data_IF_347622510563
#
_entry.id   IF_347622510563
#
_cell.length_a   1.000
_cell.length_b   1.000
_cell.length_c   1.000
_cell.angle_alpha   90.00
_cell.angle_beta   90.00
_cell.angle_gamma   90.00
#
_symmetry.space_group_name_H-M   'P 1'
#
loop_
_entity.id
_entity.type
_entity.pdbx_description
1 polymer ?
#
# COMPACT_ATOMS: atom_id res chain seq x y z
N UNK A 1 -14.18 -27.89 -33.31
CA UNK A 1 -12.63 -27.18 -33.13
C UNK A 1 -12.73 -25.85 -32.04
N UNK A 2 -12.18 -26.53 -31.09
CA UNK A 2 -12.58 -25.24 -29.77
C UNK A 2 -10.95 -24.87 -29.98
N UNK A 3 -10.85 -23.45 -30.15
CA UNK A 3 -9.26 -22.72 -29.83
C UNK A 3 -9.42 -22.48 -28.22
N UNK A 4 -8.76 -23.12 -27.72
CA UNK A 4 -7.88 -23.32 -26.16
C UNK A 4 -7.17 -21.72 -25.93
N UNK A 5 -7.89 -20.37 -25.63
CA UNK A 5 -7.44 -19.86 -25.33
C UNK A 5 -5.98 -19.68 -24.31
N UNK A 6 -4.87 -19.51 -24.80
CA UNK A 6 -3.52 -19.58 -23.58
C UNK A 6 -3.60 -18.56 -23.11
N UNK A 7 -4.10 -18.98 -21.66
CA UNK A 7 -4.14 -17.64 -20.55
C UNK A 7 -2.63 -17.23 -20.52
N UNK A 8 -2.47 -16.03 -21.01
CA UNK A 8 -1.06 -15.73 -20.97
C UNK A 8 -0.56 -15.19 -19.29
N UNK A 9 0.17 -15.99 -19.37
CA UNK A 9 0.59 -15.58 -17.70
C UNK A 9 0.71 -13.88 -17.15
N UNK A 10 0.15 -14.01 -16.00
CA UNK A 10 0.06 -12.72 -15.22
C UNK A 10 2.04 -12.48 -15.34
N UNK A 11 1.10 -10.76 -15.17
CA UNK A 11 3.05 -10.53 -15.14
C UNK A 11 3.61 -10.85 -14.01
N UNK A 12 4.34 -11.29 -13.77
CA UNK A 12 4.92 -11.45 -12.08
C UNK A 12 5.34 -10.44 -11.65
N UNK A 13 4.75 -8.84 -11.03
CA UNK A 13 4.68 -8.00 -10.58
C UNK A 13 5.24 -7.84 -8.99
N UNK A 14 6.55 -8.54 -9.17
CA UNK A 14 7.65 -8.60 -8.15
C UNK A 14 7.50 -7.32 -7.44
N UNK A 15 6.99 -6.83 -6.45
CA UNK A 15 7.31 -5.52 -5.75
C UNK A 15 8.90 -5.27 -5.51
N UNK A 16 8.93 -4.63 -5.80
CA UNK A 16 10.83 -4.33 -5.65
C UNK A 16 11.45 -4.40 -4.04
N UNK A 17 12.07 -5.27 -4.07
CA UNK A 17 12.55 -5.74 -2.62
C UNK A 17 12.80 -4.55 -1.72
N UNK A 18 13.44 -3.29 -1.87
CA UNK A 18 13.40 -2.54 -1.07
C UNK A 18 12.20 -1.59 -0.63
N UNK A 19 10.74 -2.09 -1.33
CA UNK A 19 9.60 -1.82 -0.55
C UNK A 19 8.91 -2.55 0.04
N UNK A 20 9.70 -4.24 -0.12
CA UNK A 20 9.53 -5.31 0.84
C UNK A 20 10.01 -5.40 2.16
N UNK A 21 11.52 -4.90 2.54
CA UNK A 21 12.51 -4.80 3.08
C UNK A 21 12.47 -3.18 3.81
N UNK A 22 11.98 -2.33 3.93
CA UNK A 22 12.02 -1.03 4.24
C UNK A 22 13.24 -0.92 5.27
N UNK A 23 13.86 -1.28 6.36
CA UNK A 23 14.75 -1.26 7.16
C UNK A 23 16.26 -1.44 6.73
N UNK A 24 16.48 -2.98 5.69
CA UNK A 24 17.39 -3.41 4.80
C UNK A 24 17.89 -2.17 3.65
N UNK A 25 16.98 -1.38 3.16
CA UNK A 25 16.95 0.00 2.02
C UNK A 25 17.76 0.66 2.75
N UNK A 26 17.12 1.19 4.13
CA UNK A 26 17.75 1.81 5.26
C UNK A 26 18.85 2.11 5.47
N UNK A 27 19.69 0.53 5.62
CA UNK A 27 20.75 0.04 6.11
C UNK A 27 21.58 0.28 4.80
N UNK A 28 21.37 -0.03 3.74
CA UNK A 28 22.03 -0.20 2.43
C UNK A 28 22.40 1.45 2.11
N UNK A 29 21.20 1.98 2.28
CA UNK A 29 21.39 3.74 1.86
C UNK A 29 22.31 4.33 2.73
N UNK A 30 22.21 3.92 4.48
CA UNK A 30 23.34 4.38 5.49
C UNK A 30 24.58 4.27 4.72
N UNK A 31 24.96 2.64 4.67
CA UNK A 31 26.06 2.09 4.36
C UNK A 31 26.74 3.20 2.75
N UNK A 32 25.81 3.12 1.47
CA UNK A 32 26.31 4.13 0.60
C UNK A 32 26.44 5.58 1.19
N UNK A 33 25.33 6.03 1.72
CA UNK A 33 26.37 7.88 2.53
C UNK A 33 27.48 7.73 3.17
N UNK A 34 27.17 6.51 4.33
CA UNK A 34 29.16 6.51 4.71
C UNK A 34 30.30 6.12 3.53
N UNK A 35 29.94 5.38 2.52
CA UNK A 35 31.07 5.22 1.80
C UNK A 35 31.10 6.00 0.84
N UNK A 36 30.38 7.44 0.28
CA UNK A 36 30.52 8.26 -0.32
C UNK A 36 31.20 9.35 0.19
N UNK A 37 30.77 9.66 1.45
CA UNK A 37 31.74 10.57 2.39
C UNK A 37 33.30 10.10 2.72
N UNK A 38 33.40 8.87 3.02
CA UNK A 38 34.75 8.14 2.91
C UNK A 38 35.76 8.46 1.89
N UNK A 39 34.77 8.19 0.98
CA UNK A 39 35.60 8.16 -0.49
C UNK A 39 35.70 9.88 -0.52
N UNK A 40 35.11 10.31 -0.59
CA UNK A 40 35.16 12.27 -0.51
C UNK A 40 36.27 12.49 0.23
N UNK A 41 36.69 11.55 1.33
CA UNK A 41 37.80 12.60 2.09
C UNK A 41 38.57 11.98 1.89
N UNK A 42 39.06 11.06 1.12
CA UNK A 42 40.21 10.09 1.20
C UNK A 42 40.82 10.34 -0.11
N UNK A 43 39.89 10.53 -1.06
CA UNK A 43 39.93 10.76 -2.97
C UNK A 43 39.60 11.89 -3.48
N UNK A 44 39.37 12.78 -2.77
CA UNK A 44 37.76 13.75 -2.89
C UNK A 44 38.71 15.10 -3.65
N UNK A 45 38.79 15.40 -4.82
CA UNK A 45 39.35 16.80 -5.16
C UNK A 45 38.65 17.80 -5.30
N UNK A 46 38.38 18.73 -5.06
CA UNK A 46 37.29 20.08 -5.09
C UNK A 46 36.34 19.64 -6.33
N UNK A 47 37.19 19.72 -7.61
CA UNK A 47 36.48 19.09 -9.18
C UNK A 47 35.79 18.18 -8.69
N UNK A 48 34.59 17.96 -8.00
CA UNK A 48 33.03 17.96 -8.27
C UNK A 48 32.15 16.67 -8.79
N UNK A 49 32.89 15.59 -8.69
CA UNK A 49 32.26 14.46 -9.49
C UNK A 49 31.39 13.35 -8.47
N UNK A 50 32.06 13.66 -7.30
CA UNK A 50 32.06 12.80 -6.07
C UNK A 50 30.82 13.06 -5.45
N UNK A 51 30.04 14.38 -5.93
CA UNK A 51 29.46 14.95 -4.68
C UNK A 51 27.55 14.28 -5.94
N UNK A 52 27.51 13.92 -6.82
CA UNK A 52 26.58 12.96 -7.75
C UNK A 52 26.34 11.89 -7.30
N UNK A 53 27.38 11.07 -6.28
CA UNK A 53 27.06 9.76 -5.84
C UNK A 53 26.20 9.95 -4.58
N UNK A 54 25.96 10.75 -3.95
CA UNK A 54 24.51 11.16 -2.77
C UNK A 54 23.35 11.28 -3.88
N UNK A 55 23.19 11.49 -4.72
CA UNK A 55 21.90 10.80 -5.54
C UNK A 55 21.34 9.42 -5.35
N UNK A 56 22.51 8.63 -5.27
CA UNK A 56 22.04 7.28 -5.47
C UNK A 56 21.19 7.05 -3.54
N UNK A 57 21.72 7.14 -2.97
CA UNK A 57 21.32 6.92 -1.34
C UNK A 57 20.15 7.89 -1.10
N UNK A 58 19.91 8.88 -1.77
CA UNK A 58 19.02 9.63 -1.76
C UNK A 58 17.78 9.38 -2.39
N UNK A 59 17.75 8.71 -3.59
CA UNK A 59 16.99 8.63 -4.26
C UNK A 59 16.58 6.96 -3.65
N UNK A 60 17.23 5.72 -3.64
CA UNK A 60 17.07 5.36 -2.67
C UNK A 60 15.83 5.16 -1.67
N UNK A 61 16.57 6.35 -0.36
CA UNK A 61 15.26 6.44 0.40
C UNK A 61 13.92 7.25 -0.12
N UNK A 62 13.95 7.80 -1.01
CA UNK A 62 12.86 8.65 -1.69
C UNK A 62 11.94 7.38 -2.21
N UNK A 63 12.44 6.38 -2.75
CA UNK A 63 11.88 5.65 -3.43
C UNK A 63 11.06 4.56 -2.38
N UNK A 64 11.63 4.36 -1.70
CA UNK A 64 11.56 2.96 -0.35
C UNK A 64 10.03 3.85 0.82
N UNK A 65 10.68 5.11 1.11
CA UNK A 65 10.07 5.99 2.13
C UNK A 65 8.65 7.32 1.39
N UNK A 66 9.33 7.49 0.36
CA UNK A 66 8.04 8.92 -0.15
C UNK A 66 8.67 10.01 0.23
N UNK A 67 7.64 11.39 0.14
CA UNK A 67 8.32 12.44 -0.14
C UNK A 67 9.22 12.88 1.62
N UNK A 68 8.63 12.50 2.37
CA UNK A 68 8.83 12.75 3.96
C UNK A 68 10.38 12.22 4.18
N UNK A 69 10.75 11.26 3.82
CA UNK A 69 11.76 10.69 4.06
C UNK A 69 12.87 10.91 2.58
N UNK A 70 12.48 10.88 2.06
CA UNK A 70 13.56 11.89 0.99
C UNK A 70 14.21 13.32 0.71
N UNK A 71 13.00 13.85 1.75
CA UNK A 71 13.34 15.41 1.98
C UNK A 71 15.11 15.44 3.29
N UNK A 72 14.23 14.51 4.05
CA UNK A 72 15.55 14.22 5.18
C UNK A 72 16.69 13.69 4.47
N UNK A 73 16.56 12.79 3.59
CA UNK A 73 17.97 12.41 2.98
C UNK A 73 18.41 13.41 2.14
N UNK A 74 18.05 14.64 1.48
CA UNK A 74 18.81 15.39 0.77
C UNK A 74 19.44 16.04 2.00
N UNK A 75 18.31 16.52 3.18
CA UNK A 75 19.20 17.41 3.93
C UNK A 75 20.18 16.85 4.87
N UNK A 76 20.58 15.39 4.78
CA UNK A 76 21.25 14.11 5.04
C UNK A 76 22.27 14.56 4.11
N UNK A 77 22.11 14.29 3.04
CA UNK A 77 23.76 14.85 1.76
C UNK A 77 24.04 16.11 1.92
N UNK A 78 23.43 17.34 2.05
CA UNK A 78 23.65 18.58 2.24
C UNK A 78 24.39 18.53 3.68
N UNK A 79 24.23 18.71 4.67
CA UNK A 79 24.70 18.05 5.70
C UNK A 79 26.26 17.27 5.85
N UNK A 80 26.70 16.52 4.95
CA UNK A 80 27.68 15.48 4.79
C UNK A 80 28.60 16.63 3.55
N UNK A 81 27.93 17.64 2.66
CA UNK A 81 28.45 18.17 2.16
C UNK A 81 29.21 19.17 2.54
N UNK A 82 28.36 19.66 4.17
CA UNK A 82 29.65 20.81 4.92
C UNK A 82 29.94 20.51 5.34
N UNK A 83 30.06 19.24 6.04
CA UNK A 83 31.27 18.61 6.82
C UNK A 83 32.38 18.57 6.33
N UNK A 84 32.44 18.03 4.71
CA UNK A 84 33.20 17.73 4.15
C UNK A 84 34.32 18.90 3.17
N UNK A 85 33.39 20.33 3.13
CA UNK A 85 33.74 21.65 2.68
C UNK A 85 34.84 21.97 4.00
N UNK A 86 34.04 22.09 4.98
CA UNK A 86 34.87 22.62 6.31
C UNK A 86 36.25 21.62 6.54
N UNK A 87 35.80 20.25 6.30
CA UNK A 87 37.08 19.72 7.01
C UNK A 87 38.10 19.68 5.82
N UNK A 88 38.02 19.75 4.40
CA UNK A 88 38.82 20.15 3.71
C UNK A 88 39.69 21.81 3.72
N UNK A 89 38.57 22.37 4.07
CA UNK A 89 38.97 24.32 4.25
C UNK A 89 38.64 24.63 2.96
N UNK A 90 37.53 24.05 2.08
CA UNK A 90 37.38 24.44 0.93
C UNK A 90 36.85 25.90 1.10
N UNK A 91 36.89 26.92 0.14
CA UNK A 91 35.94 28.22 0.00
C UNK A 91 34.94 28.01 -1.45
N UNK A 92 33.93 27.61 -1.18
CA UNK A 92 33.10 27.64 -2.51
C UNK A 92 32.30 28.81 -1.86
N UNK A 93 31.82 29.06 -3.48
CA UNK A 93 30.96 30.53 -4.10
C UNK A 93 29.73 30.07 -3.96
N UNK A 94 29.02 30.76 -3.81
CA UNK A 94 27.53 30.59 -3.36
C UNK A 94 26.84 29.71 -4.76
N UNK A 95 26.98 30.42 -5.82
CA UNK A 95 27.29 29.58 -7.18
C UNK A 95 27.82 27.85 -7.08
N UNK A 96 28.94 27.92 -6.50
CA UNK A 96 29.14 26.55 -5.99
C UNK A 96 28.74 25.50 -5.32
N UNK A 97 27.95 26.47 -3.94
CA UNK A 97 27.32 26.11 -3.18
C UNK A 97 25.43 25.45 -3.65
N UNK A 98 25.14 26.12 -3.87
CA UNK A 98 24.01 26.25 -5.29
C UNK A 98 23.57 24.63 -6.07
N UNK A 99 25.21 24.51 -6.59
CA UNK A 99 24.99 23.62 -8.01
C UNK A 99 25.07 22.21 -7.77
N UNK A 100 25.18 22.02 -5.93
CA UNK A 100 25.48 20.78 -5.00
C UNK A 100 24.08 20.76 -4.69
N UNK A 101 24.11 21.47 -3.40
CA UNK A 101 22.68 21.60 -2.90
C UNK A 101 20.78 21.35 -3.45
N UNK A 102 21.12 22.39 -4.51
CA UNK A 102 19.83 22.85 -4.93
C UNK A 102 19.20 21.37 -5.97
N UNK A 103 20.43 20.59 -6.76
CA UNK A 103 19.88 19.43 -7.40
C UNK A 103 19.80 18.00 -6.26
N UNK A 104 20.45 18.26 -5.18
CA UNK A 104 20.49 17.06 -4.37
C UNK A 104 18.67 17.03 -3.65
N UNK A 105 18.89 18.75 -3.27
CA UNK A 105 17.32 18.63 -2.48
C UNK A 105 15.99 18.56 -3.14
N UNK A 106 16.56 18.95 -4.69
CA UNK A 106 15.36 18.55 -5.77
C UNK A 106 15.25 17.53 -5.83
N UNK A 107 15.95 16.26 -6.03
CA UNK A 107 16.19 14.85 -6.14
C UNK A 107 15.02 14.43 -5.17
N UNK A 108 15.47 14.92 -4.09
CA UNK A 108 14.81 14.15 -2.70
C UNK A 108 13.56 14.67 -3.06
N UNK A 109 12.80 15.81 -2.54
CA UNK A 109 11.54 16.30 -3.31
C UNK A 109 10.93 15.92 -4.43
N UNK A 110 11.63 15.83 -5.43
CA UNK A 110 10.53 15.69 -6.87
C UNK A 110 10.37 14.06 -6.71
N UNK A 111 11.39 13.21 -6.47
CA UNK A 111 11.48 12.01 -6.70
C UNK A 111 10.51 11.58 -5.23
N UNK A 112 10.93 11.49 -4.52
CA UNK A 112 9.37 11.08 -3.43
C UNK A 112 8.34 11.65 -3.42
N UNK A 113 7.79 12.90 -3.97
CA UNK A 113 6.39 13.35 -4.22
C UNK A 113 6.18 12.73 -5.49
N UNK A 114 6.75 12.07 -6.80
CA UNK A 114 6.62 11.09 -7.71
C UNK A 114 6.68 9.54 -6.83
N UNK A 115 7.11 9.29 -6.04
CA UNK A 115 6.98 8.01 -5.40
C UNK A 115 5.31 8.32 -4.66
N UNK A 116 5.23 8.81 -4.04
CA UNK A 116 3.78 9.23 -3.31
C UNK A 116 2.70 9.43 -4.38
N UNK A 117 2.68 9.41 -5.35
CA UNK A 117 1.96 9.86 -6.74
C UNK A 117 1.29 8.73 -7.06
N UNK A 118 2.86 7.94 -7.48
CA UNK A 118 2.73 6.28 -8.27
C UNK A 118 1.60 5.57 -7.27
N UNK A 119 2.24 5.43 -5.87
CA UNK A 119 1.54 5.06 -4.64
C UNK A 119 -0.09 5.16 -4.63
N UNK A 120 -0.44 6.37 -4.29
CA UNK A 120 -1.63 7.05 -4.32
C UNK A 120 -2.36 6.26 -5.97
N UNK A 121 -1.74 6.28 -6.76
CA UNK A 121 -2.59 6.00 -8.28
C UNK A 121 -2.69 4.34 -7.98
N UNK A 122 -1.45 3.61 -7.61
CA UNK A 122 -1.61 2.32 -7.72
C UNK A 122 -2.67 1.57 -6.51
N UNK A 123 -3.09 2.33 -5.51
CA UNK A 123 -4.30 2.12 -4.59
C UNK A 123 -5.50 2.70 -5.03
N UNK A 124 -5.66 3.35 -5.41
CA UNK A 124 -6.83 4.09 -6.70
C UNK A 124 -7.44 2.75 -7.50
N UNK A 125 -6.21 2.60 -8.44
CA UNK A 125 -5.86 1.31 -9.46
C UNK A 125 -6.60 0.05 -8.68
N UNK A 126 -6.19 -0.49 -7.89
CA UNK A 126 -6.44 -1.59 -7.08
C UNK A 126 -8.24 -1.26 -6.44
N UNK A 127 -8.57 -0.55 -6.17
CA UNK A 127 -10.04 -0.35 -5.52
C UNK A 127 -10.70 -0.18 -6.98
N UNK A 128 -10.57 0.65 -7.83
CA UNK A 128 -11.51 0.46 -9.21
C UNK A 128 -11.76 -1.01 -9.64
N UNK A 129 -10.13 -1.66 -9.67
CA UNK A 129 -10.36 -3.54 -10.54
C UNK A 129 -10.99 -4.21 -9.37
N UNK A 130 -10.87 -3.82 -8.14
CA UNK A 130 -11.84 -4.14 -7.19
C UNK A 130 -13.31 -4.73 -7.22
N UNK A 131 -13.74 -2.95 -7.31
CA UNK A 131 -15.54 -2.64 -7.62
C UNK A 131 -15.83 -3.00 -9.11
N UNK A 132 -14.29 -3.00 -10.24
CA UNK A 132 -15.05 -3.60 -11.57
C UNK A 132 -15.65 -4.96 -11.60
N UNK A 133 -14.65 -5.64 -10.82
CA UNK A 133 -14.62 -6.97 -10.48
C UNK A 133 -16.64 -7.62 -9.53
N UNK A 134 -16.68 -6.79 -9.15
CA UNK A 134 -18.15 -7.17 -8.04
C UNK A 134 -19.06 -6.78 -9.27
N UNK A 135 -18.92 -5.63 -9.86
CA UNK A 135 -19.55 -5.27 -10.92
C UNK A 135 -20.33 -6.42 -11.59
N UNK A 136 -18.96 -6.85 -12.58
CA UNK A 136 -19.18 -7.94 -13.41
C UNK A 136 -19.77 -9.51 -13.34
N UNK A 137 -19.41 -9.95 -11.56
CA UNK A 137 -20.27 -10.46 -10.90
C UNK A 137 -21.32 -10.22 -10.69
N UNK A 138 -21.98 -9.34 -10.21
CA UNK A 138 -23.37 -9.13 -10.17
C UNK A 138 -23.84 -9.41 -11.57
N UNK A 139 -23.66 -8.50 -12.81
CA UNK A 139 -24.18 -9.08 -14.06
C UNK A 139 -24.43 -10.43 -14.41
N UNK A 140 -23.31 -11.30 -14.03
CA UNK A 140 -23.20 -12.62 -14.18
C UNK A 140 -24.25 -13.61 -13.55
N UNK A 141 -24.72 -12.91 -12.25
CA UNK A 141 -25.29 -13.73 -10.99
C UNK A 141 -26.79 -13.26 -11.70
N UNK A 142 -27.34 -12.42 -12.11
CA UNK A 142 -28.30 -11.66 -12.47
C UNK A 142 -28.69 -12.91 -13.89
N UNK A 143 -27.73 -12.93 -14.98
CA UNK A 143 -27.92 -13.35 -16.23
C UNK A 143 -28.93 -14.71 -15.37
N UNK A 144 -27.78 -15.54 -14.94
CA UNK A 144 -27.81 -16.75 -14.48
C UNK A 144 -29.11 -17.21 -13.40
N UNK A 145 -30.08 -16.43 -12.76
CA UNK A 145 -30.82 -16.16 -12.18
C UNK A 145 -31.95 -16.24 -13.07
N UNK A 146 -32.26 -14.80 -14.03
CA UNK A 146 -33.43 -14.68 -15.11
C UNK A 146 -33.14 -15.94 -15.95
N UNK A 147 -32.40 -16.74 -16.74
CA UNK A 147 -32.62 -17.71 -17.18
C UNK A 147 -33.05 -19.19 -16.69
N UNK A 148 -32.47 -19.63 -14.82
CA UNK A 148 -33.35 -20.90 -14.24
C UNK A 148 -34.57 -20.09 -14.13
N UNK A 149 -34.76 -19.23 -13.71
CA UNK A 149 -36.27 -18.92 -13.00
C UNK A 149 -36.91 -18.90 -14.75
N UNK A 150 -36.71 -18.29 -15.66
CA UNK A 150 -37.83 -18.47 -17.10
C UNK A 150 -37.82 -20.14 -17.64
N UNK A 151 -36.30 -20.99 -16.96
CA UNK A 151 -36.77 -22.11 -17.31
C UNK A 151 -37.77 -22.92 -16.88
N UNK A 152 -37.58 -22.50 -15.19
CA UNK A 152 -38.98 -22.95 -14.00
C UNK A 152 -40.45 -22.82 -14.37
N UNK A 153 -40.52 -21.71 -15.17
CA UNK A 153 -41.79 -20.83 -15.61
C UNK A 153 -42.20 -21.74 -16.64
N UNK A 154 -41.21 -22.04 -17.64
CA UNK A 154 -41.86 -22.91 -18.85
C UNK A 154 -42.28 -23.94 -18.46
N UNK A 155 -41.44 -24.73 -17.65
CA UNK A 155 -41.99 -25.88 -16.82
C UNK A 155 -43.26 -25.73 -16.21
N UNK A 156 -43.36 -24.87 -15.44
CA UNK A 156 -44.91 -24.51 -14.75
C UNK A 156 -46.03 -24.73 -15.94
N UNK A 157 -45.44 -23.91 -17.06
CA UNK A 157 -46.87 -23.19 -17.66
C UNK A 157 -46.84 -24.83 -18.76
N UNK A 158 -46.18 -26.04 -18.82
CA UNK A 158 -46.25 -26.87 -19.57
C UNK A 158 -46.80 -28.64 -18.50
N UNK A 159 -47.17 -27.71 -17.16
CA UNK A 159 -47.83 -28.73 -16.20
C UNK A 159 -46.75 -29.30 -15.61
N UNK A 160 -45.24 -29.26 -15.86
CA UNK A 160 -44.66 -30.58 -15.36
C UNK A 160 -43.67 -29.64 -13.99
N UNK A 161 -45.07 -29.88 -12.66
CA UNK A 161 -44.72 -28.84 -11.56
C UNK A 161 -43.59 -29.33 -10.84
N UNK A 162 -43.08 -30.62 -10.97
CA UNK A 162 -41.53 -31.35 -9.83
C UNK A 162 -40.27 -30.70 -10.44
N UNK A 163 -40.66 -30.20 -12.00
CA UNK A 163 -39.79 -30.03 -12.97
C UNK A 163 -39.31 -28.96 -12.86
N UNK A 164 -40.43 -28.52 -12.65
CA UNK A 164 -40.09 -26.65 -12.43
C UNK A 164 -39.78 -26.11 -11.17
N UNK A 165 -40.55 -27.19 -10.03
CA UNK A 165 -39.67 -27.09 -8.68
C UNK A 165 -38.31 -27.11 -8.68
N UNK A 166 -37.72 -28.06 -9.21
CA UNK A 166 -36.40 -28.39 -9.11
C UNK A 166 -35.43 -27.68 -9.62
N UNK A 167 -36.02 -26.69 -10.65
CA UNK A 167 -35.18 -26.21 -11.07
C UNK A 167 -35.19 -24.81 -10.77
N UNK A 168 -36.11 -24.02 -10.05
CA UNK A 168 -36.32 -23.54 -9.32
C UNK A 168 -35.49 -23.34 -7.70
N UNK A 169 -35.44 -24.38 -7.27
CA UNK A 169 -35.15 -24.93 -6.15
C UNK A 169 -33.25 -25.10 -6.36
N UNK A 170 -33.07 -25.60 -7.31
CA UNK A 170 -30.96 -25.41 -7.74
C UNK A 170 -30.68 -24.01 -7.99
N UNK A 171 -31.83 -23.44 -8.71
CA UNK A 171 -30.99 -21.88 -9.10
C UNK A 171 -30.80 -20.75 -7.74
N UNK A 172 -32.53 -21.38 -6.90
CA UNK A 172 -32.20 -20.62 -5.14
C UNK A 172 -30.72 -21.01 -4.51
N UNK A 173 -30.57 -22.05 -4.26
CA UNK A 173 -29.44 -22.82 -4.00
C UNK A 173 -28.11 -22.38 -4.61
N UNK A 174 -27.94 -22.12 -5.97
CA UNK A 174 -26.74 -21.55 -6.68
C UNK A 174 -27.00 -20.05 -6.17
N UNK A 175 -28.18 -19.44 -6.57
CA UNK A 175 -28.06 -17.95 -5.74
C UNK A 175 -27.38 -17.85 -4.72
N UNK A 176 -28.01 -18.70 -3.75
CA UNK A 176 -27.17 -18.24 -2.39
C UNK A 176 -25.85 -18.48 -1.93
N UNK A 177 -24.95 -19.62 -2.65
CA UNK A 177 -24.04 -19.98 -2.51
C UNK A 177 -23.05 -18.75 -3.12
N UNK A 178 -23.70 -18.16 -4.33
CA UNK A 178 -22.67 -17.05 -4.91
C UNK A 178 -23.04 -15.56 -4.45
N UNK A 179 -23.69 -15.71 -3.62
CA UNK A 179 -24.11 -14.74 -2.51
C UNK A 179 -23.30 -14.99 -0.77
N UNK A 180 -23.55 -15.56 -0.60
CA UNK A 180 -22.34 -16.07 0.48
C UNK A 180 -21.22 -16.01 0.09
N UNK A 181 -20.54 -16.16 -1.68
CA UNK A 181 -19.28 -16.29 -1.60
C UNK A 181 -18.82 -14.64 -1.71
N UNK A 182 -19.99 -14.08 -2.60
CA UNK A 182 -19.54 -12.20 -2.33
C UNK A 182 -19.49 -12.11 -0.71
N UNK A 183 -20.12 -11.80 0.13
CA UNK A 183 -20.17 -11.25 1.26
C UNK A 183 -18.67 -11.92 1.91
N UNK A 184 -18.47 -13.34 1.76
CA UNK A 184 -17.24 -13.43 2.58
C UNK A 184 -16.18 -13.06 2.20
N UNK A 185 -15.90 -12.41 0.57
CA UNK A 185 -14.97 -12.03 -0.03
C UNK A 185 -15.38 -10.48 1.01
N UNK A 186 -15.82 -9.76 0.42
CA UNK A 186 -16.17 -8.38 1.43
C UNK A 186 -15.63 -8.13 2.25
N UNK A 187 -15.65 -9.14 3.26
CA UNK A 187 -15.59 -9.07 4.27
C UNK A 187 -13.98 -9.55 5.16
N UNK A 188 -13.57 -10.35 3.75
CA UNK A 188 -11.88 -10.37 3.43
C UNK A 188 -11.11 -8.88 3.28
N UNK A 189 -11.37 -8.36 1.86
CA UNK A 189 -11.50 -6.97 1.83
C UNK A 189 -11.64 -6.15 2.97
N UNK A 190 -12.62 -5.98 3.27
CA UNK A 190 -12.53 -5.20 4.60
C UNK A 190 -11.47 -5.36 6.10
N UNK A 191 -11.60 -6.62 6.26
CA UNK A 191 -10.23 -6.92 6.98
C UNK A 191 -8.58 -6.41 6.39
N UNK A 192 -8.53 -6.92 5.27
CA UNK A 192 -7.13 -6.68 4.84
C UNK A 192 -7.21 -5.13 4.75
N UNK A 193 -7.81 -4.40 4.38
CA UNK A 193 -7.97 -2.80 4.60
C UNK A 193 -7.70 -2.66 6.01
N UNK A 194 -8.62 -3.08 7.02
CA UNK A 194 -8.09 -2.64 8.42
C UNK A 194 -6.71 -3.03 8.76
N UNK A 195 -5.92 -3.85 8.42
CA UNK A 195 -4.73 -4.44 8.66
C UNK A 195 -3.17 -3.56 7.77
N UNK A 196 -4.09 -2.79 6.76
CA UNK A 196 -3.12 -1.73 6.18
C UNK A 196 -2.98 -0.13 7.23
N UNK A 197 -4.14 -0.23 7.72
CA UNK A 197 -3.98 1.55 8.49
C UNK A 197 -2.95 1.36 9.62
N UNK A 198 -1.96 2.40 9.55
CA UNK A 198 -1.09 2.36 10.73
C UNK A 198 -1.44 2.49 11.94
N UNK A 199 -0.74 1.46 12.30
CA UNK A 199 -1.53 1.48 14.37
C UNK A 199 -2.07 2.30 14.89
N UNK A 200 -3.04 2.37 15.23
CA UNK A 200 -3.66 3.81 15.82
C UNK A 200 -2.36 4.14 16.91
N UNK A 201 -2.04 5.29 16.87
CA UNK A 201 -0.76 5.58 18.05
C UNK A 201 -1.39 5.73 19.26
N UNK A 202 -0.97 4.55 20.69
CA UNK A 202 -2.11 4.62 21.39
C UNK A 202 -2.64 5.54 21.99
N UNK A 203 -3.97 5.15 22.13
CA UNK A 203 -4.60 5.98 23.22
C UNK A 203 -4.11 4.94 24.18
N UNK A 204 -3.90 5.76 25.53
CA UNK A 204 -3.55 5.16 26.73
C UNK A 204 -4.97 4.76 27.36
N UNK A 205 -4.69 3.33 27.37
CA UNK A 205 -5.97 3.04 28.21
C UNK A 205 -5.60 2.93 29.54
N UNK A 206 -6.36 4.28 29.96
CA UNK A 206 -6.43 4.96 31.54
C UNK A 206 -7.22 3.64 32.18
N UNK A 207 -6.70 3.12 33.06
CA UNK A 207 -7.50 2.35 34.29
C UNK A 207 -8.91 3.17 35.01
N UNK A 208 -9.31 2.54 34.93
CA UNK A 208 -10.32 3.24 35.48
C UNK A 208 -11.80 2.31 35.46
N UNK A 209 -11.96 1.24 35.66
CA UNK A 209 -12.99 0.12 36.59
C UNK A 209 -12.62 0.37 37.69
N UNK A 210 -14.10 1.24 38.51
CA UNK A 210 -13.93 1.34 39.75
C UNK A 210 -14.94 -0.14 40.39
N UNK A 211 -14.23 -0.86 40.92
CA UNK A 211 -14.20 -2.26 41.57
C UNK A 211 -16.11 -1.75 42.65
N UNK A 212 -16.98 -2.25 42.60
CA UNK A 212 -17.92 -2.57 43.19
C UNK A 212 -17.55 -2.58 45.06
N UNK A 213 -18.08 -1.85 45.58
CA UNK A 213 -18.51 -2.07 47.21
C UNK A 213 -19.86 -1.97 47.83
N UNK A 214 -20.38 -3.49 47.71
CA UNK A 214 -21.70 -3.80 48.21
C UNK A 214 -22.07 -2.85 49.80
N UNK A 215 -23.05 -2.18 49.99
CA UNK A 215 -23.33 -2.01 51.16
C UNK A 215 -24.76 -3.44 51.69
N UNK A 216 -24.51 -4.06 52.64
CA UNK A 216 -25.30 -4.84 53.20
C UNK A 216 -25.95 -4.25 54.46
N UNK A 217 -27.38 -4.04 54.14
CA UNK A 217 -28.50 -3.62 54.81
C UNK A 217 -27.98 -2.44 56.06
N UNK A 218 -29.41 -1.31 56.12
CA UNK A 218 -29.63 -0.55 57.14
C UNK A 218 -30.96 0.02 56.23
N UNK A 219 -32.72 -1.23 57.20
CA UNK A 219 -33.22 -0.78 58.58
C UNK A 219 -34.16 0.35 57.83
N UNK A 220 -35.25 -0.32 57.60
CA UNK A 220 -36.52 -0.35 58.48
C UNK A 220 -36.45 1.13 59.37
N UNK A 221 -38.63 1.10 59.47
CA UNK A 221 -39.01 2.13 60.08
C UNK A 221 -38.97 3.50 59.29
N UNK A 222 -40.26 3.69 59.10
CA UNK A 222 -41.74 4.29 59.42
C UNK A 222 -43.06 4.45 58.15
#
# INVERSE_FOLDING_TARGET
>A
MFTVARSRPAPITREPWFRRHPNLALSVAGVLFVAVLSLRLLVGDPVDAYSMLYALPVALVAMTSGLRAGMVAGLVAVGLTVVWAIANGVDLTVTGWASRVLPLLLLGALLGQATDRARRAEIEHRRLEAAALLHRQAIEINDSLVQGMAAAMWSFDAGQVEAGKKVLEQTLTQAHELVSGLIRRADMGARAELLDLPAPAGRPVSDALPTATADPRSGRRA
#
